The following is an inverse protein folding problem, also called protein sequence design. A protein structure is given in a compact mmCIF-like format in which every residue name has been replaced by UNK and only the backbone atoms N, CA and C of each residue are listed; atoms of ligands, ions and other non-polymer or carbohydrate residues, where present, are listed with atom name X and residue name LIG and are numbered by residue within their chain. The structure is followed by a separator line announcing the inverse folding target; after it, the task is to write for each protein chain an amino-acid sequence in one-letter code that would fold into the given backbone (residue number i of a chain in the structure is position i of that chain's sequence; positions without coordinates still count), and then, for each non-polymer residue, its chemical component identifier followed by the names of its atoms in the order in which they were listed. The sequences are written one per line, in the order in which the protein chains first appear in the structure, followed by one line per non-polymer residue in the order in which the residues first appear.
data_IF_031408270401
#
_entry.id   IF_031408270401
#
_cell.length_a   1.000
_cell.length_b   1.000
_cell.length_c   1.000
_cell.angle_alpha   90.00
_cell.angle_beta   90.00
_cell.angle_gamma   90.00
#
_symmetry.space_group_name_H-M   'P 1'
#
loop_
_entity.id
_entity.type
_entity.pdbx_description
1 polymer ?
#
# COMPACT_ATOMS: atom_id res chain seq x y z
N UNK A 1 -30.23 -1.26 -5.58
CA UNK A 1 -29.65 -1.79 -6.38
C UNK A 1 -28.03 -1.76 -5.62
N UNK A 2 -27.71 -3.01 -5.23
CA UNK A 2 -26.13 -3.80 -5.08
C UNK A 2 -25.21 -3.87 -5.91
N UNK A 3 -24.88 -3.01 -6.34
CA UNK A 3 -23.98 -3.50 -7.84
C UNK A 3 -23.26 -4.98 -6.81
N UNK A 4 -23.24 -6.04 -7.39
CA UNK A 4 -22.66 -7.18 -7.40
C UNK A 4 -21.37 -7.22 -8.64
N UNK A 5 -20.01 -6.72 -7.20
CA UNK A 5 -18.99 -6.29 -7.92
C UNK A 5 -18.35 -7.98 -7.67
N UNK A 6 -17.61 -7.97 -9.10
CA UNK A 6 -16.88 -9.53 -9.01
C UNK A 6 -16.01 -9.69 -8.24
N UNK A 7 -15.95 -10.70 -7.39
CA UNK A 7 -14.92 -11.58 -6.18
C UNK A 7 -13.40 -10.47 -5.99
N UNK A 8 -12.93 -10.71 -7.28
CA UNK A 8 -11.90 -10.22 -7.96
C UNK A 8 -11.16 -8.90 -7.76
N UNK A 9 -12.69 -8.13 -8.25
CA UNK A 9 -12.53 -6.52 -7.94
C UNK A 9 -12.66 -6.32 -6.61
N UNK A 10 -13.32 -6.74 -6.13
CA UNK A 10 -13.60 -6.67 -4.63
C UNK A 10 -12.42 -6.32 -3.55
N UNK A 11 -11.36 -7.50 -4.06
CA UNK A 11 -10.41 -7.89 -3.14
C UNK A 11 -8.99 -7.00 -3.75
N UNK A 12 -8.79 -6.96 -5.21
CA UNK A 12 -7.78 -5.98 -5.58
C UNK A 12 -7.88 -4.26 -4.79
N UNK A 13 -9.11 -4.28 -4.62
CA UNK A 13 -9.74 -2.68 -4.62
C UNK A 13 -9.48 -2.69 -2.49
N UNK A 14 -10.07 -3.80 -1.74
CA UNK A 14 -8.93 -3.80 -0.40
C UNK A 14 -8.05 -3.88 -0.64
N UNK A 15 -7.40 -4.44 -1.21
CA UNK A 15 -5.63 -4.51 -1.37
C UNK A 15 -5.25 -3.23 -1.37
N UNK A 16 -5.68 -2.51 -2.46
CA UNK A 16 -4.83 -1.36 -2.79
C UNK A 16 -4.93 -0.25 -2.14
N UNK A 17 -6.07 -0.07 -1.05
CA UNK A 17 -6.58 0.66 -0.11
C UNK A 17 -6.01 0.10 0.91
N UNK A 18 -5.87 -0.79 1.29
CA UNK A 18 -4.73 -1.20 2.81
C UNK A 18 -3.45 -0.82 2.47
N UNK A 19 -3.08 -0.98 1.24
CA UNK A 19 -1.79 -0.74 0.91
C UNK A 19 -0.94 0.52 0.97
N UNK A 20 -2.19 1.82 0.41
CA UNK A 20 -2.29 3.00 0.14
C UNK A 20 -2.38 3.56 1.45
N UNK A 21 -3.53 2.94 2.68
CA UNK A 21 -3.55 3.42 4.09
C UNK A 21 -2.30 3.09 4.64
N UNK A 22 -1.52 1.89 4.53
CA UNK A 22 -0.11 1.65 5.67
C UNK A 22 0.89 2.73 4.84
N UNK A 23 0.89 3.39 3.66
CA UNK A 23 1.81 3.87 2.74
C UNK A 23 1.75 5.28 3.53
N UNK A 24 0.36 5.89 3.56
CA UNK A 24 -0.06 7.34 3.85
C UNK A 24 0.58 7.38 5.42
N UNK A 25 -0.36 6.27 6.29
CA UNK A 25 0.30 6.28 8.20
C UNK A 25 1.90 6.53 8.04
N UNK A 26 2.12 5.56 7.03
CA UNK A 26 3.89 5.71 7.23
C UNK A 26 4.84 7.07 6.81
N UNK A 27 4.11 7.72 5.67
CA UNK A 27 4.58 8.67 5.19
C UNK A 27 4.63 9.84 6.66
N UNK A 28 2.69 9.83 7.34
CA UNK A 28 2.75 10.71 8.19
C UNK A 28 3.81 10.63 9.44
N UNK A 29 3.72 9.40 10.05
CA UNK A 29 5.12 9.09 10.84
C UNK A 29 6.23 9.56 10.73
N UNK A 30 6.75 9.59 9.22
CA UNK A 30 8.18 9.49 8.69
C UNK A 30 8.17 11.10 8.80
N UNK A 31 6.68 11.91 8.50
CA UNK A 31 7.11 13.33 8.45
C UNK A 31 6.79 14.40 9.73
N UNK A 32 6.21 13.59 10.98
CA UNK A 32 6.48 13.44 12.34
C UNK A 32 8.08 13.39 13.11
N UNK A 33 9.01 12.32 12.45
CA UNK A 33 9.85 12.24 13.12
C UNK A 33 11.11 12.89 12.15
N UNK A 34 10.59 14.60 11.62
CA UNK A 34 11.81 15.43 11.57
C UNK A 34 11.89 15.74 12.61
N UNK A 35 12.55 15.86 13.19
CA UNK A 35 12.89 16.14 15.06
C UNK A 35 13.08 17.38 15.26
N UNK A 36 12.77 17.67 16.42
CA UNK A 36 12.18 19.35 16.89
C UNK A 36 13.53 20.32 16.63
N UNK A 37 15.19 19.80 16.29
CA UNK A 37 16.45 20.71 15.99
C UNK A 37 16.83 20.75 14.32
N UNK A 38 16.09 19.95 13.64
CA UNK A 38 16.53 19.82 12.26
C UNK A 38 17.78 18.65 12.26
N UNK A 39 17.77 17.85 13.38
CA UNK A 39 18.76 16.92 13.16
C UNK A 39 17.88 15.51 12.45
N UNK A 40 17.75 15.40 11.43
CA UNK A 40 16.87 13.94 11.01
C UNK A 40 17.15 12.96 11.46
N UNK A 41 16.18 12.05 12.33
CA UNK A 41 16.21 11.13 13.04
C UNK A 41 16.83 9.90 11.55
N UNK A 42 18.09 9.12 12.47
CA UNK A 42 18.58 8.22 11.66
C UNK A 42 17.93 7.12 11.71
N UNK A 43 16.87 6.92 10.89
CA UNK A 43 16.02 5.77 10.86
C UNK A 43 17.08 4.75 9.89
N UNK A 44 16.71 2.90 10.21
CA UNK A 44 17.76 2.22 9.73
C UNK A 44 17.48 2.37 8.46
N UNK A 45 18.20 2.72 7.46
CA UNK A 45 17.90 2.43 5.79
C UNK A 45 16.62 0.80 5.81
N UNK A 46 17.20 -0.12 6.74
CA UNK A 46 17.00 -1.54 6.22
C UNK A 46 15.16 -1.57 6.69
N UNK A 47 14.76 -0.57 7.83
CA UNK A 47 13.32 -0.57 8.25
C UNK A 47 13.03 0.70 7.54
N UNK A 48 13.60 1.57 6.99
CA UNK A 48 12.69 2.60 5.56
C UNK A 48 12.52 1.59 4.58
N UNK A 49 13.91 0.88 4.40
CA UNK A 49 13.11 0.11 3.25
C UNK A 49 11.84 -0.87 3.44
N UNK A 50 11.95 -1.92 4.45
CA UNK A 50 11.12 -2.70 4.64
C UNK A 50 9.52 -2.19 4.27
N UNK A 51 9.37 -0.46 5.70
CA UNK A 51 8.39 0.23 5.37
C UNK A 51 7.52 0.71 4.26
N UNK A 52 8.35 1.09 2.82
CA UNK A 52 8.35 1.60 1.43
C UNK A 52 7.56 -0.18 0.96
N UNK A 53 8.86 -1.07 1.10
CA UNK A 53 8.31 -2.20 0.33
C UNK A 53 7.33 -2.93 0.38
N UNK A 54 6.68 -3.12 1.66
CA UNK A 54 5.48 -3.83 2.15
C UNK A 54 4.25 -2.96 1.14
N UNK A 55 3.82 -2.22 1.86
CA UNK A 55 2.70 -1.15 0.87
C UNK A 55 2.68 -1.22 -0.49
N UNK A 56 3.96 -0.77 -0.86
CA UNK A 56 4.08 -1.43 -2.81
C UNK A 56 3.57 -2.68 -3.14
N UNK A 57 4.26 -3.75 -2.49
CA UNK A 57 4.07 -4.98 -2.78
C UNK A 57 2.29 -5.39 -2.80
N UNK A 58 1.66 -4.65 -1.59
CA UNK A 58 0.52 -4.93 -1.69
C UNK A 58 -0.60 -3.80 -2.89
N UNK A 59 -0.21 -3.68 -3.07
CA UNK A 59 -0.71 -2.39 -4.35
C UNK A 59 -0.49 -2.96 -5.74
N UNK A 60 0.77 -3.38 -5.85
CA UNK A 60 1.12 -4.55 -6.87
C UNK A 60 0.54 -5.90 -6.96
N UNK A 61 0.09 -6.76 -5.96
CA UNK A 61 -0.84 -7.63 -5.77
C UNK A 61 -1.80 -7.60 -6.07
N UNK A 62 -2.73 -6.16 -5.97
CA UNK A 62 -4.01 -5.85 -5.83
C UNK A 62 -4.25 -5.80 -7.34
N UNK A 63 -2.91 -5.01 -8.21
CA UNK A 63 -3.27 -5.10 -9.60
C UNK A 63 -2.93 -6.07 -10.40
N UNK A 64 -1.94 -7.03 -9.98
CA UNK A 64 -2.09 -8.44 -10.25
C UNK A 64 -3.20 -9.23 -10.39
N UNK A 65 -4.18 -9.43 -9.26
CA UNK A 65 -5.12 -9.99 -9.30
C UNK A 65 -6.32 -9.48 -9.40
N UNK A 66 -6.15 -7.98 -10.28
CA UNK A 66 -7.19 -7.37 -11.28
C UNK A 66 -6.94 -7.61 -12.30
N UNK A 67 -5.85 -7.69 -13.16
CA UNK A 67 -5.17 -8.22 -14.10
C UNK A 67 -5.66 -9.73 -14.88
N UNK A 68 -5.21 -10.55 -13.75
CA UNK A 68 -5.22 -11.85 -13.85
C UNK A 68 -6.95 -12.26 -13.68
N UNK A 69 -7.58 -12.01 -12.84
CA UNK A 69 -9.13 -12.04 -12.64
C UNK A 69 -10.23 -11.45 -14.22
N UNK A 70 -9.29 -10.87 -14.55
CA UNK A 70 -9.89 -9.49 -15.60
C UNK A 70 -9.67 -10.87 -17.22
N UNK A 71 -8.04 -11.45 -17.15
CA UNK A 71 -8.03 -12.15 -18.24
C UNK A 71 -7.93 -13.64 -18.13
N UNK A 72 -8.89 -14.42 -16.86
CA UNK A 72 -9.22 -15.35 -16.64
C UNK A 72 -10.65 -15.02 -16.70
N UNK A 73 -11.72 -14.54 -17.19
CA UNK A 73 -12.66 -14.71 -17.41
C UNK A 73 -13.09 -13.20 -18.45
N UNK A 74 -11.80 -13.60 -19.37
CA UNK A 74 -12.26 -13.12 -20.81
C UNK A 74 -11.85 -14.02 -22.21
#
# INVERSE_FOLDING_TARGET
MHPSTKPYVKLAYTLIIIGMGIFAIERLGLSNMAGPNGTPMHLDGTLLSVLVIAPVALVVAGCLIFMIGKMRRL
#
